data_IF_114226272927
#
_entry.id   IF_114226272927
#
_cell.length_a   1.000
_cell.length_b   1.000
_cell.length_c   1.000
_cell.angle_alpha   90.00
_cell.angle_beta   90.00
_cell.angle_gamma   90.00
#
_symmetry.space_group_name_H-M   'P 1'
#
loop_
_entity.id
_entity.type
_entity.pdbx_description
1 polymer ?
#
# COMPACT_ATOMS: atom_id res chain seq x y z
N UNK A 1 8.32 14.64 18.68
CA UNK A 1 6.83 14.41 17.79
C UNK A 1 7.18 14.01 16.53
N UNK A 2 8.13 14.89 15.90
CA UNK A 2 8.73 14.29 14.80
C UNK A 2 8.94 12.89 14.22
N UNK A 3 9.71 12.07 15.69
CA UNK A 3 10.54 10.86 14.99
C UNK A 3 9.26 9.80 15.40
N UNK A 4 7.87 9.95 15.93
CA UNK A 4 7.15 9.14 15.93
C UNK A 4 6.33 9.24 14.58
N UNK A 5 6.23 10.39 14.50
CA UNK A 5 5.68 10.65 13.06
C UNK A 5 5.85 10.38 12.11
N UNK A 6 7.23 10.19 12.04
CA UNK A 6 8.26 9.39 10.90
C UNK A 6 7.99 7.79 11.01
N UNK A 7 8.04 7.59 12.19
CA UNK A 7 7.66 6.12 12.26
C UNK A 7 6.59 5.24 12.00
N UNK A 8 5.51 6.14 12.30
CA UNK A 8 4.22 5.61 11.65
C UNK A 8 3.85 6.07 10.26
N UNK A 9 4.70 6.71 9.26
CA UNK A 9 4.23 6.94 8.18
C UNK A 9 5.02 5.80 7.54
N UNK A 10 6.50 5.53 7.82
CA UNK A 10 7.87 4.71 8.09
C UNK A 10 7.57 3.56 7.81
N UNK A 11 6.73 3.20 8.74
CA UNK A 11 6.84 1.44 9.07
C UNK A 11 5.52 1.13 8.22
N UNK A 12 4.60 1.94 8.00
CA UNK A 12 3.58 1.82 6.99
C UNK A 12 3.57 1.54 5.99
N UNK A 13 4.50 2.40 5.15
CA UNK A 13 4.93 2.42 3.64
C UNK A 13 6.23 1.47 3.87
N UNK A 14 6.72 0.62 4.79
CA UNK A 14 8.12 -0.72 3.91
C UNK A 14 6.56 -1.41 4.37
N UNK A 15 5.87 -1.84 5.25
CA UNK A 15 4.76 -2.98 5.22
C UNK A 15 3.72 -2.95 3.46
N UNK A 16 3.57 -1.79 3.59
CA UNK A 16 2.78 -1.73 1.94
C UNK A 16 3.60 -1.71 0.61
N UNK A 17 4.77 -1.74 0.85
CA UNK A 17 5.69 -1.77 -0.49
C UNK A 17 5.90 -3.63 -0.60
N UNK A 18 6.47 -4.09 0.68
CA UNK A 18 6.76 -5.23 0.78
C UNK A 18 4.97 -6.30 0.10
N UNK A 19 3.78 -5.65 0.85
CA UNK A 19 2.33 -6.92 0.64
C UNK A 19 2.57 -6.12 -1.25
N UNK A 20 2.69 -5.07 -1.45
CA UNK A 20 2.19 -4.10 -2.85
C UNK A 20 3.45 -5.47 -3.85
N UNK A 21 4.94 -5.83 -3.55
CA UNK A 21 5.79 -6.48 -4.21
C UNK A 21 5.47 -7.27 -4.66
N UNK A 22 4.71 -8.25 -3.85
CA UNK A 22 3.90 -9.49 -4.05
C UNK A 22 2.73 -9.24 -5.27
N UNK A 23 1.71 -8.84 -4.29
CA UNK A 23 0.41 -8.04 -5.55
C UNK A 23 0.21 -7.98 -6.04
N UNK A 24 1.49 -6.77 -6.88
CA UNK A 24 1.19 -5.96 -8.11
C UNK A 24 2.24 -7.00 -8.84
N UNK A 25 3.14 -7.88 -8.84
CA UNK A 25 3.21 -9.65 -9.81
C UNK A 25 2.36 -9.84 -9.94
N UNK A 26 1.86 -10.73 -8.96
CA UNK A 26 0.41 -11.40 -9.19
C UNK A 26 -0.62 -10.89 -9.89
N UNK A 27 -0.71 -9.65 -9.88
CA UNK A 27 -1.65 -8.50 -10.88
C UNK A 27 -0.99 -8.35 -12.39
N UNK A 28 0.13 -8.05 -12.65
CA UNK A 28 0.25 -8.15 -14.12
C UNK A 28 0.10 -9.24 -14.79
N UNK A 29 0.58 -10.28 -14.03
CA UNK A 29 0.85 -11.80 -14.63
C UNK A 29 -1.02 -11.80 -14.73
N UNK A 30 -1.89 -11.88 -13.79
CA UNK A 30 -2.98 -12.07 -13.98
C UNK A 30 -3.80 -10.95 -15.29
N UNK A 31 -3.24 -9.66 -15.63
CA UNK A 31 -4.00 -8.93 -16.42
C UNK A 31 -3.12 -9.26 -17.95
N UNK A 32 -2.00 -9.68 -17.92
CA UNK A 32 -1.22 -10.15 -18.93
C UNK A 32 -1.79 -11.65 -19.70
N UNK A 33 -2.13 -12.73 -18.35
CA UNK A 33 -2.85 -13.91 -18.93
C UNK A 33 -4.56 -13.42 -19.34
N UNK A 34 -5.15 -12.71 -18.96
CA UNK A 34 -6.50 -11.70 -19.62
C UNK A 34 -6.69 -10.29 -18.69
N UNK A 35 -6.59 -9.86 -20.10
CA UNK A 35 -7.01 -8.19 -19.92
C UNK A 35 -8.20 -8.13 -18.89
N UNK A 36 -9.13 -9.07 -18.84
CA UNK A 36 -10.54 -8.90 -18.03
C UNK A 36 -10.30 -9.01 -16.51
N UNK A 37 -8.76 -9.10 -16.00
CA UNK A 37 -8.16 -9.27 -14.57
C UNK A 37 -8.33 -7.35 -14.67
N UNK A 38 -7.96 -6.73 -15.32
CA UNK A 38 -7.45 -5.25 -14.87
C UNK A 38 -8.17 -5.08 -13.40
N UNK A 39 -10.00 -4.88 -13.42
CA UNK A 39 -10.76 -4.24 -12.56
C UNK A 39 -9.93 -4.93 -10.96
N UNK A 40 -10.14 -6.75 -10.94
CA UNK A 40 -10.25 -7.18 -9.92
C UNK A 40 -8.67 -6.92 -9.54
N UNK A 41 -7.50 -6.71 -10.45
CA UNK A 41 -6.16 -7.04 -9.86
C UNK A 41 -6.02 -5.19 -9.45
N UNK A 42 -6.52 -4.17 -9.97
CA UNK A 42 -6.27 -2.86 -9.41
C UNK A 42 -6.96 -2.96 -7.49
N UNK A 43 -8.09 -3.73 -7.40
CA UNK A 43 -8.81 -3.66 -5.86
C UNK A 43 -7.59 -4.26 -5.04
N UNK A 44 -7.04 -5.43 -6.04
CA UNK A 44 -6.20 -6.48 -4.69
C UNK A 44 -5.11 -5.47 -4.80
N UNK A 45 -4.28 -4.67 -5.65
CA UNK A 45 -3.38 -3.64 -5.33
C UNK A 45 -3.59 -2.53 -4.41
N UNK A 46 -5.06 -2.22 -4.33
CA UNK A 46 -5.10 -1.01 -3.65
C UNK A 46 -5.58 -1.34 -1.67
N UNK A 47 -5.61 -2.56 -1.35
CA UNK A 47 -5.83 -3.51 -0.15
C UNK A 47 -4.28 -3.22 0.73
N UNK A 48 -3.34 -3.58 0.23
CA UNK A 48 -2.41 -3.27 0.76
C UNK A 48 -2.28 -1.28 0.74
N UNK A 49 -2.55 -1.08 -0.35
CA UNK A 49 -2.30 0.91 0.41
C UNK A 49 -2.96 1.28 1.00
N UNK A 50 -3.80 0.94 1.43
CA UNK A 50 -5.00 1.29 2.81
C UNK A 50 -3.75 1.19 3.78
N UNK A 51 -2.61 0.60 4.10
CA UNK A 51 -1.62 0.56 4.76
C UNK A 51 -1.18 2.03 5.34
N UNK A 52 -0.49 1.99 4.11
CA UNK A 52 0.17 3.44 4.38
C UNK A 52 -1.01 4.79 3.76
N UNK A 53 -1.73 4.40 3.81
CA UNK A 53 -2.50 5.97 3.62
C UNK A 53 -3.14 5.51 4.77
N UNK A 54 -3.15 4.58 5.58
CA UNK A 54 -3.51 4.55 7.39
C UNK A 54 -2.44 5.43 7.86
N UNK A 55 -1.19 4.88 7.89
CA UNK A 55 -0.11 5.73 8.36
C UNK A 55 0.39 7.04 8.09
N UNK A 56 0.02 7.52 6.73
CA UNK A 56 0.29 9.08 6.64
C UNK A 56 -0.89 9.51 7.55
N UNK A 57 -2.24 9.14 7.61
CA UNK A 57 -3.08 9.40 8.29
C UNK A 57 -2.58 10.02 9.70
N UNK A 58 -2.08 9.10 10.86
CA UNK A 58 -2.03 8.75 11.76
C UNK A 58 -0.12 9.66 12.05
N UNK A 59 0.47 9.62 11.14
CA UNK A 59 1.75 10.87 11.00
C UNK A 59 1.14 12.16 10.89
N UNK A 60 0.75 12.69 10.16
CA UNK A 60 -0.34 14.01 10.16
C UNK A 60 -0.71 14.25 12.06
N UNK A 61 -1.67 13.16 12.54
CA UNK A 61 -2.43 13.19 13.62
C UNK A 61 -1.21 13.74 14.69
N UNK A 62 0.02 12.85 14.48
CA UNK A 62 0.94 13.00 15.37
C UNK A 62 1.98 14.38 15.29
N UNK A 63 1.63 14.87 14.44
CA UNK A 63 2.53 16.46 13.97
C UNK A 63 1.57 17.77 14.30
N UNK A 64 0.38 17.79 14.06
CA UNK A 64 -0.80 18.14 14.25
C UNK A 64 -0.93 18.68 16.39
#
# INVERSE_FOLDING_TARGET
>A
MAIGAGLAIGLAGIGTGVAQSHTGAAAVGAVAEDRGNFANSLIFIAIPETVVILGFVIANQILG
#
